data_IF_939996434742
#
_entry.id   IF_939996434742
#
_cell.length_a   1.000
_cell.length_b   1.000
_cell.length_c   1.000
_cell.angle_alpha   90.00
_cell.angle_beta   90.00
_cell.angle_gamma   90.00
#
_symmetry.space_group_name_H-M   'P 1'
#
loop_
_entity.id
_entity.type
_entity.pdbx_description
1 polymer ?
2 polymer ?
3 non-polymer ?
4 water ?
#
# COMPACT_ATOMS: atom_id res chain seq x y z
N UNK A 7 11.24 -1.62 -19.84
CA UNK A 7 9.97 -0.90 -19.94
C UNK A 7 10.18 0.58 -19.65
N UNK A 8 10.22 1.39 -20.72
CA UNK A 8 10.48 2.82 -20.59
C UNK A 8 9.52 3.58 -21.51
N UNK A 9 9.56 4.91 -21.40
CA UNK A 9 8.65 5.76 -22.15
C UNK A 9 9.06 5.80 -23.62
N UNK A 10 8.15 5.37 -24.49
CA UNK A 10 8.39 5.45 -25.94
C UNK A 10 8.23 6.88 -26.41
N UNK A 11 9.16 7.32 -27.25
CA UNK A 11 9.24 8.71 -27.67
C UNK A 11 8.64 8.89 -29.06
N UNK A 12 8.06 10.07 -29.28
CA UNK A 12 7.51 10.44 -30.59
C UNK A 12 8.58 11.16 -31.40
N UNK A 13 8.80 10.75 -32.65
CA UNK A 13 9.81 11.43 -33.48
C UNK A 13 9.49 12.91 -33.67
N UNK A 14 10.54 13.71 -33.82
CA UNK A 14 10.37 15.16 -33.86
C UNK A 14 9.62 15.62 -35.11
N UNK A 15 9.78 14.90 -36.24
CA UNK A 15 9.11 15.32 -37.46
C UNK A 15 7.61 15.11 -37.37
N UNK A 16 7.16 14.14 -36.57
CA UNK A 16 5.73 13.98 -36.30
C UNK A 16 5.23 15.03 -35.33
N UNK A 17 6.10 15.52 -34.44
CA UNK A 17 5.72 16.57 -33.51
C UNK A 17 5.44 17.88 -34.24
N UNK A 18 6.29 18.25 -35.19
CA UNK A 18 6.05 19.46 -35.96
C UNK A 18 4.87 19.32 -36.90
N UNK A 19 4.67 18.12 -37.46
CA UNK A 19 3.57 17.92 -38.41
C UNK A 19 2.22 18.07 -37.73
N UNK A 20 2.01 17.35 -36.61
CA UNK A 20 0.73 17.42 -35.93
C UNK A 20 0.47 18.81 -35.35
N UNK A 21 1.51 19.51 -34.92
CA UNK A 21 1.33 20.87 -34.40
C UNK A 21 0.96 21.85 -35.51
N UNK A 22 1.35 21.56 -36.76
CA UNK A 22 1.06 22.45 -37.87
C UNK A 22 -0.26 22.13 -38.56
N UNK A 23 -0.54 20.84 -38.78
CA UNK A 23 -1.73 20.44 -39.53
C UNK A 23 -3.00 20.40 -38.68
N UNK A 24 -2.89 20.08 -37.40
CA UNK A 24 -4.03 20.04 -36.49
C UNK A 24 -3.85 21.04 -35.35
N UNK A 25 -3.42 22.25 -35.68
CA UNK A 25 -3.13 23.25 -34.66
C UNK A 25 -4.39 23.66 -33.91
N UNK A 26 -5.51 23.81 -34.62
CA UNK A 26 -6.75 24.25 -34.00
C UNK A 26 -7.40 23.18 -33.14
N UNK A 27 -6.93 21.93 -33.19
CA UNK A 27 -7.57 20.84 -32.48
C UNK A 27 -6.72 20.25 -31.36
N UNK A 28 -5.48 20.72 -31.19
CA UNK A 28 -4.61 20.22 -30.13
C UNK A 28 -4.13 21.40 -29.30
N UNK A 29 -3.85 21.14 -28.02
CA UNK A 29 -3.31 22.18 -27.16
C UNK A 29 -1.89 22.52 -27.61
N UNK A 30 -1.54 23.80 -27.68
CA UNK A 30 -0.21 24.18 -28.17
C UNK A 30 0.89 23.80 -27.19
N UNK A 31 2.02 23.34 -27.72
CA UNK A 31 3.17 22.93 -26.94
C UNK A 31 4.17 24.09 -26.93
N UNK A 32 4.63 24.47 -25.73
CA UNK A 32 5.66 25.49 -25.63
C UNK A 32 6.99 24.94 -26.12
N UNK A 33 7.79 25.80 -26.76
CA UNK A 33 9.09 25.37 -27.25
C UNK A 33 9.95 24.89 -26.08
N UNK A 34 10.63 23.77 -26.30
CA UNK A 34 11.25 23.03 -25.20
C UNK A 34 12.33 23.83 -24.49
N UNK A 35 13.00 24.74 -25.20
CA UNK A 35 14.12 25.46 -24.58
C UNK A 35 13.66 26.40 -23.50
N UNK A 36 12.53 27.09 -23.71
CA UNK A 36 12.00 28.05 -22.74
C UNK A 36 10.83 27.49 -21.95
N UNK A 37 10.64 26.17 -21.95
CA UNK A 37 9.48 25.54 -21.31
C UNK A 37 9.86 25.03 -19.93
N UNK A 38 9.05 25.39 -18.92
CA UNK A 38 9.26 24.95 -17.54
C UNK A 38 7.96 24.33 -17.03
N UNK A 39 7.70 23.09 -17.41
CA UNK A 39 6.51 22.38 -16.96
C UNK A 39 6.63 22.01 -15.49
N UNK A 40 5.52 22.14 -14.77
CA UNK A 40 5.46 21.81 -13.35
C UNK A 40 4.36 20.76 -13.11
N UNK A 41 4.66 19.79 -12.25
CA UNK A 41 3.69 18.82 -11.79
C UNK A 41 3.79 18.67 -10.28
N UNK A 42 2.70 18.20 -9.67
CA UNK A 42 2.64 18.05 -8.22
C UNK A 42 2.00 16.71 -7.86
N UNK A 43 2.67 15.99 -6.96
CA UNK A 43 2.16 14.75 -6.39
C UNK A 43 1.95 14.97 -4.90
N UNK A 44 0.72 14.78 -4.44
CA UNK A 44 0.39 14.75 -3.02
C UNK A 44 -0.06 13.34 -2.70
N UNK A 45 0.66 12.67 -1.80
CA UNK A 45 0.39 11.27 -1.49
C UNK A 45 0.40 11.08 0.01
N UNK A 46 -0.70 10.60 0.56
CA UNK A 46 -0.81 10.28 1.98
C UNK A 46 -0.72 8.78 2.14
N UNK A 47 0.36 8.32 2.78
CA UNK A 47 0.60 6.89 3.00
C UNK A 47 0.26 6.45 4.42
N UNK A 48 0.61 7.26 5.41
CA UNK A 48 0.36 6.96 6.82
C UNK A 48 -0.70 7.90 7.37
N UNK A 49 -1.61 7.36 8.18
CA UNK A 49 -2.73 8.11 8.72
C UNK A 49 -2.78 7.92 10.23
N UNK A 50 -3.33 8.93 10.92
CA UNK A 50 -3.48 8.82 12.38
C UNK A 50 -4.58 7.83 12.74
N UNK A 51 -5.67 7.79 11.96
CA UNK A 51 -6.85 7.02 12.33
C UNK A 51 -7.35 6.12 11.20
N UNK A 52 -6.51 5.84 10.21
CA UNK A 52 -6.90 5.03 9.06
C UNK A 52 -5.79 4.03 8.75
N UNK A 53 -6.14 2.92 8.09
CA UNK A 53 -5.11 1.95 7.74
C UNK A 53 -4.09 2.55 6.80
N UNK A 54 -2.86 2.03 6.81
CA UNK A 54 -1.82 2.60 5.94
C UNK A 54 -2.03 2.18 4.50
N UNK A 55 -1.55 3.02 3.58
CA UNK A 55 -1.65 2.71 2.16
C UNK A 55 -0.32 2.14 1.70
N UNK A 56 -0.13 0.85 1.96
CA UNK A 56 1.08 0.15 1.54
C UNK A 56 1.18 0.15 0.02
N UNK A 57 2.43 0.17 -0.48
CA UNK A 57 2.69 0.27 -1.88
C UNK A 57 2.72 1.69 -2.43
N UNK A 58 2.31 2.68 -1.62
CA UNK A 58 2.24 4.05 -2.11
C UNK A 58 3.63 4.58 -2.49
N UNK A 59 4.68 4.12 -1.81
CA UNK A 59 6.03 4.58 -2.13
C UNK A 59 6.41 4.21 -3.55
N UNK A 60 5.98 3.03 -4.01
CA UNK A 60 6.24 2.63 -5.38
C UNK A 60 5.38 3.42 -6.37
N UNK A 61 4.17 3.82 -5.96
CA UNK A 61 3.34 4.64 -6.83
C UNK A 61 3.89 6.05 -6.95
N UNK A 62 4.45 6.60 -5.86
CA UNK A 62 5.06 7.93 -5.93
C UNK A 62 6.23 7.93 -6.89
N UNK A 63 7.15 6.98 -6.72
CA UNK A 63 8.33 6.91 -7.58
C UNK A 63 7.94 6.67 -9.03
N UNK A 64 6.98 5.77 -9.26
CA UNK A 64 6.56 5.50 -10.62
C UNK A 64 5.94 6.71 -11.30
N UNK A 65 5.06 7.42 -10.59
CA UNK A 65 4.43 8.59 -11.17
C UNK A 65 5.42 9.74 -11.33
N UNK A 66 6.34 9.90 -10.37
CA UNK A 66 7.32 10.97 -10.46
C UNK A 66 8.22 10.79 -11.68
N UNK A 67 8.75 9.58 -11.87
CA UNK A 67 9.65 9.33 -13.01
C UNK A 67 8.90 9.36 -14.33
N UNK A 68 7.62 8.98 -14.35
CA UNK A 68 6.83 9.12 -15.57
C UNK A 68 6.66 10.57 -15.95
N UNK A 69 6.30 11.42 -14.99
CA UNK A 69 6.07 12.83 -15.28
C UNK A 69 7.38 13.54 -15.64
N UNK A 70 8.48 13.19 -14.96
CA UNK A 70 9.77 13.75 -15.33
C UNK A 70 10.17 13.32 -16.74
N UNK A 71 9.84 12.08 -17.11
CA UNK A 71 10.04 11.63 -18.47
C UNK A 71 9.21 12.37 -19.49
N UNK A 72 8.09 12.95 -19.06
CA UNK A 72 7.28 13.83 -19.91
C UNK A 72 7.68 15.30 -19.75
N UNK A 73 8.86 15.55 -19.19
CA UNK A 73 9.45 16.89 -19.10
C UNK A 73 8.73 17.79 -18.11
N UNK A 74 8.25 17.20 -17.02
CA UNK A 74 7.64 17.93 -15.91
C UNK A 74 8.60 17.96 -14.73
N UNK A 75 8.73 19.13 -14.12
CA UNK A 75 9.39 19.25 -12.82
C UNK A 75 8.37 18.91 -11.73
N UNK A 76 8.65 17.87 -10.96
CA UNK A 76 7.68 17.27 -10.05
C UNK A 76 8.03 17.64 -8.62
N UNK A 77 7.13 18.39 -7.96
CA UNK A 77 7.17 18.54 -6.51
C UNK A 77 6.38 17.39 -5.89
N UNK A 78 6.93 16.82 -4.81
CA UNK A 78 6.31 15.71 -4.10
C UNK A 78 6.00 16.16 -2.68
N UNK A 79 4.75 16.04 -2.29
CA UNK A 79 4.31 16.32 -0.93
C UNK A 79 3.71 15.05 -0.36
N UNK A 80 4.10 14.70 0.86
CA UNK A 80 3.68 13.45 1.47
C UNK A 80 3.10 13.68 2.85
N UNK A 81 2.02 12.96 3.15
CA UNK A 81 1.41 12.89 4.47
C UNK A 81 1.04 14.29 4.98
N UNK A 82 0.02 14.85 4.34
CA UNK A 82 -0.46 16.18 4.64
C UNK A 82 -1.89 16.14 5.16
N UNK A 83 -2.21 17.03 6.08
CA UNK A 83 -3.59 17.24 6.47
C UNK A 83 -4.36 17.90 5.34
N UNK A 84 -5.68 17.85 5.44
CA UNK A 84 -6.54 18.47 4.41
C UNK A 84 -6.28 19.97 4.32
N UNK A 85 -6.04 20.61 5.47
CA UNK A 85 -5.69 22.03 5.46
C UNK A 85 -4.40 22.27 4.68
N UNK A 86 -3.38 21.43 4.90
CA UNK A 86 -2.10 21.64 4.22
C UNK A 86 -2.13 21.16 2.79
N UNK A 87 -3.00 20.20 2.44
CA UNK A 87 -3.20 19.87 1.04
C UNK A 87 -3.73 21.07 0.27
N UNK A 88 -4.71 21.77 0.85
CA UNK A 88 -5.25 22.96 0.18
C UNK A 88 -4.21 24.05 0.05
N UNK A 89 -3.40 24.24 1.10
CA UNK A 89 -2.35 25.25 1.05
C UNK A 89 -1.31 24.91 -0.01
N UNK A 90 -0.93 23.64 -0.11
CA UNK A 90 0.04 23.23 -1.12
C UNK A 90 -0.49 23.45 -2.53
N UNK A 91 -1.78 23.18 -2.74
CA UNK A 91 -2.37 23.37 -4.07
C UNK A 91 -2.45 24.85 -4.43
N UNK A 92 -2.85 25.69 -3.48
CA UNK A 92 -2.88 27.13 -3.74
C UNK A 92 -1.49 27.68 -4.03
N UNK A 93 -0.47 27.21 -3.31
CA UNK A 93 0.89 27.63 -3.59
C UNK A 93 1.35 27.15 -4.96
N UNK A 94 1.01 25.91 -5.32
CA UNK A 94 1.34 25.41 -6.65
C UNK A 94 0.65 26.21 -7.73
N UNK A 95 -0.55 26.74 -7.45
CA UNK A 95 -1.29 27.51 -8.45
C UNK A 95 -0.63 28.85 -8.72
N UNK A 96 0.11 29.40 -7.76
CA UNK A 96 0.74 30.70 -7.90
C UNK A 96 2.17 30.63 -8.44
N UNK A 97 2.65 29.44 -8.79
CA UNK A 97 4.05 29.31 -9.20
C UNK A 97 4.29 30.04 -10.53
N UNK A 98 5.37 30.81 -10.64
CA UNK A 98 5.61 31.56 -11.89
C UNK A 98 6.00 30.69 -13.07
N UNK A 99 6.54 29.49 -12.83
CA UNK A 99 6.92 28.63 -13.94
C UNK A 99 5.73 28.21 -14.79
N UNK A 100 4.51 28.34 -14.28
CA UNK A 100 3.33 28.01 -15.07
C UNK A 100 3.17 28.96 -16.25
N UNK A 101 3.57 30.22 -16.10
CA UNK A 101 3.50 31.16 -17.21
C UNK A 101 4.36 30.70 -18.39
N UNK A 102 5.47 30.01 -18.10
CA UNK A 102 6.35 29.46 -19.11
C UNK A 102 6.07 27.98 -19.38
N UNK A 103 4.86 27.51 -19.07
CA UNK A 103 4.46 26.13 -19.26
C UNK A 103 3.22 26.07 -20.14
N UNK A 104 2.95 24.88 -20.69
CA UNK A 104 1.79 24.66 -21.53
C UNK A 104 0.73 23.77 -20.88
N UNK A 105 0.98 23.24 -19.69
CA UNK A 105 0.12 22.23 -19.09
C UNK A 105 0.58 21.99 -17.66
N UNK A 106 -0.18 21.17 -16.94
CA UNK A 106 0.24 20.74 -15.61
C UNK A 106 -0.45 19.42 -15.26
N UNK A 107 0.19 18.67 -14.37
CA UNK A 107 -0.35 17.44 -13.83
C UNK A 107 -0.48 17.56 -12.32
N UNK A 108 -1.62 17.16 -11.79
CA UNK A 108 -1.82 17.01 -10.36
C UNK A 108 -2.16 15.55 -10.09
N UNK A 109 -1.43 14.92 -9.17
CA UNK A 109 -1.61 13.52 -8.81
C UNK A 109 -1.91 13.47 -7.32
N UNK A 110 -3.11 13.00 -6.96
CA UNK A 110 -3.57 12.99 -5.58
C UNK A 110 -3.92 11.56 -5.18
N UNK A 111 -3.26 11.06 -4.14
CA UNK A 111 -3.40 9.65 -3.74
C UNK A 111 -3.59 9.59 -2.23
N UNK A 112 -4.70 9.02 -1.78
CA UNK A 112 -5.01 8.91 -0.36
C UNK A 112 -6.26 8.05 -0.21
N UNK A 113 -6.78 7.96 1.02
CA UNK A 113 -8.14 7.50 1.21
C UNK A 113 -9.11 8.60 0.79
N UNK A 114 -10.32 8.20 0.44
CA UNK A 114 -11.29 9.16 -0.06
C UNK A 114 -12.70 8.87 0.43
N UNK A 115 -13.54 9.90 0.32
CA UNK A 115 -14.98 9.76 0.46
C UNK A 115 -15.61 10.30 -0.81
N UNK A 116 -16.94 10.37 -0.86
CA UNK A 116 -17.61 10.79 -2.08
C UNK A 116 -17.25 12.22 -2.47
N UNK A 117 -17.20 13.12 -1.49
CA UNK A 117 -17.09 14.55 -1.76
C UNK A 117 -15.65 15.04 -1.88
N UNK A 118 -14.67 14.26 -1.47
CA UNK A 118 -13.30 14.76 -1.48
C UNK A 118 -12.31 13.70 -1.06
N UNK A 119 -11.07 14.15 -0.85
CA UNK A 119 -9.96 13.29 -0.50
C UNK A 119 -9.57 13.55 0.95
N UNK A 120 -9.11 12.49 1.63
CA UNK A 120 -8.87 12.55 3.07
C UNK A 120 -7.44 13.00 3.38
N UNK A 121 -7.31 13.84 4.41
CA UNK A 121 -6.02 14.14 4.99
C UNK A 121 -5.60 13.10 6.01
N UNK A 122 -4.37 13.27 6.51
CA UNK A 122 -3.77 12.27 7.40
C UNK A 122 -4.51 12.13 8.72
N UNK A 123 -5.17 13.18 9.19
CA UNK A 123 -5.83 13.16 10.49
C UNK A 123 -7.33 12.91 10.35
N UNK A 124 -7.78 12.41 9.21
CA UNK A 124 -9.21 12.18 9.01
C UNK A 124 -9.74 11.10 9.93
N UNK A 125 -10.98 11.31 10.40
CA UNK A 125 -11.79 10.30 11.06
C UNK A 125 -13.25 10.68 10.85
N UNK A 126 -14.14 9.69 10.85
CA UNK A 126 -15.53 9.96 10.48
C UNK A 126 -16.21 10.92 11.46
N UNK A 127 -15.80 10.91 12.74
CA UNK A 127 -16.38 11.82 13.71
C UNK A 127 -15.69 13.17 13.74
N UNK A 128 -14.46 13.26 13.24
CA UNK A 128 -13.74 14.54 13.09
C UNK A 128 -13.11 14.54 11.70
N UNK A 129 -13.89 14.88 10.68
CA UNK A 129 -13.40 14.73 9.30
C UNK A 129 -12.26 15.67 8.97
N UNK A 130 -11.45 15.25 7.99
CA UNK A 130 -10.33 16.03 7.46
C UNK A 130 -10.32 15.76 5.94
N UNK A 131 -11.16 16.50 5.22
CA UNK A 131 -11.45 16.21 3.82
C UNK A 131 -11.20 17.44 2.98
N UNK A 132 -10.42 17.27 1.90
CA UNK A 132 -10.26 18.31 0.88
C UNK A 132 -11.32 18.07 -0.19
N UNK A 133 -12.27 19.00 -0.30
CA UNK A 133 -13.35 18.83 -1.24
C UNK A 133 -12.85 18.93 -2.68
N UNK A 134 -13.43 18.11 -3.56
CA UNK A 134 -13.03 18.14 -4.97
C UNK A 134 -13.35 19.49 -5.61
N UNK A 135 -14.48 20.10 -5.22
CA UNK A 135 -14.82 21.42 -5.75
C UNK A 135 -13.76 22.45 -5.39
N UNK A 136 -13.13 22.30 -4.22
CA UNK A 136 -12.07 23.23 -3.83
C UNK A 136 -10.84 23.08 -4.73
N UNK A 137 -10.56 21.86 -5.18
CA UNK A 137 -9.41 21.63 -6.04
C UNK A 137 -9.59 22.33 -7.38
N UNK A 138 -10.76 22.13 -8.02
CA UNK A 138 -11.01 22.75 -9.31
C UNK A 138 -11.13 24.26 -9.20
N UNK A 139 -11.66 24.76 -8.08
CA UNK A 139 -11.78 26.20 -7.89
C UNK A 139 -10.42 26.88 -7.78
N UNK A 140 -9.46 26.21 -7.13
CA UNK A 140 -8.12 26.77 -6.99
C UNK A 140 -7.45 26.97 -8.34
N UNK A 141 -7.72 26.07 -9.30
CA UNK A 141 -7.03 26.10 -10.58
C UNK A 141 -7.89 26.61 -11.72
N UNK A 142 -9.07 27.17 -11.45
CA UNK A 142 -9.96 27.56 -12.54
C UNK A 142 -9.46 28.84 -13.21
N UNK A 143 -10.22 29.31 -14.20
CA UNK A 143 -9.79 30.44 -15.01
C UNK A 143 -9.75 31.74 -14.21
N UNK A 144 -10.57 31.86 -13.17
CA UNK A 144 -10.60 33.08 -12.37
C UNK A 144 -9.46 33.12 -11.35
N UNK A 145 -9.05 31.97 -10.83
CA UNK A 145 -8.10 31.91 -9.73
C UNK A 145 -6.69 31.51 -10.13
N UNK A 146 -6.48 30.97 -11.33
CA UNK A 146 -5.16 30.54 -11.78
C UNK A 146 -5.00 30.98 -13.24
N UNK A 147 -4.55 32.22 -13.44
CA UNK A 147 -4.48 32.76 -14.79
C UNK A 147 -3.30 32.21 -15.57
N UNK A 148 -2.22 31.81 -14.87
CA UNK A 148 -1.05 31.31 -15.57
C UNK A 148 -1.31 29.99 -16.28
N UNK A 149 -2.32 29.22 -15.85
CA UNK A 149 -2.69 27.97 -16.49
C UNK A 149 -3.99 28.08 -17.27
N UNK A 150 -4.56 29.29 -17.39
CA UNK A 150 -5.75 29.48 -18.19
C UNK A 150 -5.49 29.05 -19.64
N UNK A 151 -6.49 28.43 -20.25
CA UNK A 151 -6.43 27.88 -21.60
C UNK A 151 -5.43 26.73 -21.73
N UNK A 152 -4.87 26.25 -20.63
CA UNK A 152 -3.90 25.17 -20.67
C UNK A 152 -4.46 23.92 -19.99
N UNK A 153 -4.15 22.74 -20.53
CA UNK A 153 -4.73 21.51 -19.97
C UNK A 153 -4.23 21.24 -18.56
N UNK A 154 -5.17 20.93 -17.67
CA UNK A 154 -4.90 20.63 -16.27
C UNK A 154 -5.40 19.23 -15.98
N UNK A 155 -4.46 18.28 -15.86
CA UNK A 155 -4.76 16.86 -15.73
C UNK A 155 -4.70 16.49 -14.26
N UNK A 156 -5.78 15.92 -13.73
CA UNK A 156 -5.87 15.60 -12.32
C UNK A 156 -6.09 14.10 -12.20
N UNK A 157 -5.06 13.38 -11.75
CA UNK A 157 -5.12 11.95 -11.53
C UNK A 157 -5.41 11.73 -10.05
N UNK A 158 -6.53 11.08 -9.74
CA UNK A 158 -7.01 10.92 -8.37
C UNK A 158 -7.14 9.44 -8.06
N UNK A 159 -6.42 9.00 -7.03
CA UNK A 159 -6.59 7.67 -6.47
C UNK A 159 -7.04 7.87 -5.02
N UNK A 160 -8.36 7.80 -4.81
CA UNK A 160 -8.97 8.08 -3.51
C UNK A 160 -9.72 6.83 -3.07
N UNK A 161 -9.05 5.98 -2.30
CA UNK A 161 -9.61 4.69 -1.92
C UNK A 161 -10.79 4.87 -0.98
N UNK A 162 -11.92 4.29 -1.34
CA UNK A 162 -13.10 4.36 -0.50
C UNK A 162 -12.94 3.46 0.72
N UNK A 163 -13.84 3.63 1.68
CA UNK A 163 -13.74 2.94 2.95
C UNK A 163 -13.17 3.76 4.08
N UNK A 164 -12.90 5.04 3.86
CA UNK A 164 -12.40 5.90 4.94
C UNK A 164 -13.49 6.14 5.99
N UNK A 165 -14.73 6.27 5.55
CA UNK A 165 -15.88 6.37 6.45
C UNK A 165 -16.58 5.02 6.48
N UNK A 166 -16.74 4.47 7.68
CA UNK A 166 -17.36 3.16 7.85
C UNK A 166 -18.84 3.21 7.47
N UNK A 193 -27.28 29.29 -11.54
CA UNK A 193 -26.06 29.99 -11.17
C UNK A 193 -24.84 29.12 -11.41
N UNK A 194 -24.74 28.57 -12.62
CA UNK A 194 -23.63 27.70 -12.97
C UNK A 194 -22.49 28.53 -13.53
N UNK A 195 -21.79 29.25 -12.64
CA UNK A 195 -20.56 29.93 -13.01
C UNK A 195 -19.48 28.96 -13.43
N UNK A 196 -19.63 27.67 -13.09
CA UNK A 196 -18.58 26.69 -13.32
C UNK A 196 -18.30 26.48 -14.81
N UNK A 197 -19.35 26.38 -15.62
CA UNK A 197 -19.16 26.12 -17.04
C UNK A 197 -18.33 27.20 -17.71
N UNK A 198 -18.33 28.41 -17.15
CA UNK A 198 -17.58 29.52 -17.72
C UNK A 198 -16.13 29.59 -17.21
N UNK A 199 -15.89 29.22 -15.95
CA UNK A 199 -14.58 29.39 -15.35
C UNK A 199 -13.80 28.08 -15.30
N UNK A 200 -14.47 26.96 -15.06
CA UNK A 200 -13.80 25.66 -14.96
C UNK A 200 -13.64 25.10 -16.37
N UNK A 201 -12.49 25.33 -16.97
CA UNK A 201 -12.22 24.92 -18.33
C UNK A 201 -10.87 24.20 -18.42
N UNK A 202 -10.75 23.32 -19.41
CA UNK A 202 -9.52 22.62 -19.74
C UNK A 202 -9.05 21.69 -18.63
N UNK A 203 -10.00 21.15 -17.86
CA UNK A 203 -9.72 20.13 -16.86
C UNK A 203 -10.03 18.74 -17.42
N UNK A 204 -9.33 17.74 -16.89
CA UNK A 204 -9.76 16.35 -17.02
C UNK A 204 -9.28 15.61 -15.78
N UNK A 205 -10.16 14.81 -15.19
CA UNK A 205 -9.86 14.03 -14.00
C UNK A 205 -10.01 12.56 -14.32
N UNK A 206 -9.03 11.76 -13.91
CA UNK A 206 -9.04 10.30 -14.07
C UNK A 206 -8.98 9.71 -12.66
N UNK A 207 -10.06 9.05 -12.25
CA UNK A 207 -10.29 8.73 -10.85
C UNK A 207 -10.43 7.22 -10.64
N UNK A 208 -9.76 6.73 -9.60
CA UNK A 208 -9.93 5.36 -9.12
C UNK A 208 -10.31 5.41 -7.65
N UNK A 209 -11.46 4.82 -7.31
CA UNK A 209 -11.95 4.83 -5.94
C UNK A 209 -11.86 3.45 -5.29
N UNK A 210 -11.09 2.54 -5.87
CA UNK A 210 -10.98 1.18 -5.37
C UNK A 210 -10.49 1.19 -3.92
N UNK A 211 -11.13 0.44 -3.01
CA UNK A 211 -10.60 0.32 -1.66
C UNK A 211 -9.18 -0.24 -1.68
N UNK A 212 -8.33 0.27 -0.79
CA UNK A 212 -6.91 -0.08 -0.82
C UNK A 212 -6.75 -1.55 -0.47
N UNK A 213 -6.34 -2.35 -1.46
CA UNK A 213 -6.19 -3.80 -1.30
C UNK A 213 -4.85 -4.26 -1.86
N UNK A 214 -3.84 -3.39 -1.83
CA UNK A 214 -2.55 -3.71 -2.41
C UNK A 214 -1.91 -4.88 -1.66
N UNK A 215 -1.37 -5.83 -2.42
CA UNK A 215 -0.75 -7.02 -1.85
C UNK A 215 0.47 -6.66 -1.01
N UNK A 216 0.59 -7.31 0.15
CA UNK A 216 1.78 -7.17 0.98
C UNK A 216 2.86 -8.12 0.47
N UNK A 218 3.93 -8.43 -2.96
CA UNK A 218 4.72 -8.30 -4.18
C UNK A 218 5.48 -6.97 -4.16
N UNK A 219 6.79 -7.04 -3.93
CA UNK A 219 7.60 -5.83 -3.87
C UNK A 219 7.75 -5.17 -5.24
N UNK A 220 7.54 -5.91 -6.33
CA UNK A 220 7.82 -5.40 -7.67
C UNK A 220 6.79 -4.36 -8.13
N UNK A 221 5.72 -4.13 -7.37
CA UNK A 221 4.68 -3.23 -7.85
C UNK A 221 3.90 -2.68 -6.66
N UNK A 222 3.06 -1.69 -6.96
CA UNK A 222 2.15 -1.12 -5.99
C UNK A 222 0.71 -1.34 -6.40
N UNK A 223 -0.05 -0.25 -6.53
CA UNK A 223 -1.46 -0.37 -6.87
C UNK A 223 -1.63 -0.67 -8.36
N UNK A 224 -2.67 -1.45 -8.66
CA UNK A 224 -2.91 -1.85 -10.04
C UNK A 224 -3.28 -0.66 -10.91
N UNK A 225 -3.99 0.34 -10.35
CA UNK A 225 -4.39 1.49 -11.14
C UNK A 225 -3.17 2.31 -11.59
N UNK A 226 -2.24 2.57 -10.68
CA UNK A 226 -1.06 3.36 -11.03
C UNK A 226 -0.15 2.56 -11.95
N UNK A 227 -0.06 1.24 -11.75
CA UNK A 227 0.76 0.40 -12.62
C UNK A 227 0.25 0.43 -14.05
N UNK A 228 -1.07 0.27 -14.23
CA UNK A 228 -1.66 0.31 -15.56
C UNK A 228 -1.58 1.69 -16.17
N UNK A 229 -1.72 2.73 -15.36
CA UNK A 229 -1.62 4.09 -15.87
C UNK A 229 -0.23 4.36 -16.45
N UNK A 230 0.82 3.96 -15.71
CA UNK A 230 2.18 4.19 -16.18
C UNK A 230 2.48 3.38 -17.43
N UNK A 231 2.01 2.13 -17.46
CA UNK A 231 2.28 1.26 -18.61
C UNK A 231 1.64 1.81 -19.88
N UNK A 232 0.42 2.33 -19.78
CA UNK A 232 -0.25 2.85 -20.97
C UNK A 232 0.38 4.15 -21.44
N UNK A 233 0.82 4.99 -20.51
CA UNK A 233 1.58 6.19 -20.90
C UNK A 233 2.89 5.80 -21.59
N UNK A 234 3.59 4.80 -21.06
CA UNK A 234 4.85 4.39 -21.67
C UNK A 234 4.65 3.83 -23.07
N UNK A 235 3.51 3.16 -23.30
CA UNK A 235 3.28 2.52 -24.59
C UNK A 235 2.58 3.40 -25.60
N UNK A 236 1.77 4.38 -25.16
CA UNK A 236 0.88 5.07 -26.07
C UNK A 236 1.01 6.60 -26.08
N UNK A 237 1.87 7.18 -25.24
CA UNK A 237 1.97 8.64 -25.23
C UNK A 237 2.59 9.18 -26.51
N UNK A 238 3.39 8.36 -27.20
CA UNK A 238 4.05 8.79 -28.43
C UNK A 238 3.08 8.95 -29.60
N UNK A 239 1.92 8.28 -29.56
CA UNK A 239 0.99 8.29 -30.69
C UNK A 239 -0.43 8.70 -30.34
N UNK A 240 -0.82 8.66 -29.07
CA UNK A 240 -2.19 8.95 -28.66
C UNK A 240 -2.22 10.18 -27.76
N UNK A 241 -3.33 10.90 -27.82
CA UNK A 241 -3.50 12.03 -26.91
C UNK A 241 -3.98 11.53 -25.55
N UNK A 242 -4.09 12.45 -24.60
CA UNK A 242 -4.30 12.06 -23.20
C UNK A 242 -5.57 11.23 -23.01
N UNK A 243 -6.68 11.65 -23.63
CA UNK A 243 -7.92 10.91 -23.47
C UNK A 243 -7.83 9.52 -24.05
N UNK A 244 -7.09 9.34 -25.15
CA UNK A 244 -6.89 8.01 -25.71
C UNK A 244 -6.04 7.15 -24.78
N UNK A 245 -5.06 7.75 -24.10
CA UNK A 245 -4.26 7.00 -23.15
C UNK A 245 -5.14 6.54 -21.98
N UNK A 246 -6.03 7.41 -21.50
CA UNK A 246 -6.93 7.02 -20.42
C UNK A 246 -7.88 5.92 -20.87
N UNK A 247 -8.32 5.95 -22.13
CA UNK A 247 -9.19 4.88 -22.62
C UNK A 247 -8.43 3.55 -22.71
N UNK A 248 -7.13 3.59 -23.03
CA UNK A 248 -6.33 2.38 -23.01
C UNK A 248 -6.25 1.80 -21.60
N UNK A 249 -6.14 2.66 -20.59
CA UNK A 249 -6.15 2.18 -19.20
C UNK A 249 -7.48 1.53 -18.88
N UNK A 250 -8.59 2.21 -19.22
CA UNK A 250 -9.91 1.66 -18.95
C UNK A 250 -10.09 0.32 -19.66
N UNK A 251 -9.58 0.20 -20.88
CA UNK A 251 -9.69 -1.06 -21.61
C UNK A 251 -9.03 -2.21 -20.85
N UNK A 252 -7.92 -1.93 -20.15
CA UNK A 252 -7.27 -2.99 -19.37
C UNK A 252 -8.15 -3.45 -18.21
N UNK A 253 -9.16 -2.68 -17.81
CA UNK A 253 -10.10 -3.08 -16.77
C UNK A 253 -11.39 -3.64 -17.33
N UNK A 254 -11.52 -3.74 -18.66
CA UNK A 254 -12.74 -4.19 -19.32
C UNK A 254 -12.74 -5.72 -19.41
N UNK A 255 -12.79 -6.34 -18.24
CA UNK A 255 -12.81 -7.79 -18.10
C UNK A 255 -13.58 -8.10 -16.83
N UNK A 256 -14.30 -9.23 -16.78
CA UNK A 256 -15.18 -9.49 -15.63
C UNK A 256 -14.52 -9.35 -14.26
N UNK A 257 -13.30 -9.83 -14.10
CA UNK A 257 -12.66 -9.78 -12.79
C UNK A 257 -12.23 -8.38 -12.39
N UNK A 258 -12.16 -7.44 -13.34
CA UNK A 258 -11.63 -6.11 -13.04
C UNK A 258 -12.61 -4.97 -13.30
N UNK A 259 -13.78 -5.22 -13.89
CA UNK A 259 -14.65 -4.13 -14.31
C UNK A 259 -15.22 -3.33 -13.15
N UNK A 260 -15.34 -3.93 -11.96
CA UNK A 260 -15.83 -3.19 -10.81
C UNK A 260 -14.87 -2.09 -10.40
N UNK A 261 -13.58 -2.25 -10.70
CA UNK A 261 -12.56 -1.28 -10.35
C UNK A 261 -12.28 -0.27 -11.48
N UNK A 262 -13.16 -0.21 -12.47
CA UNK A 262 -12.97 0.61 -13.66
C UNK A 262 -12.73 2.07 -13.31
N UNK A 263 -11.57 2.63 -13.63
CA UNK A 263 -11.38 4.07 -13.41
C UNK A 263 -12.25 4.88 -14.35
N UNK A 264 -12.63 6.08 -13.91
CA UNK A 264 -13.58 6.91 -14.63
C UNK A 264 -12.97 8.26 -15.00
N UNK A 265 -13.43 8.81 -16.11
CA UNK A 265 -13.09 10.17 -16.52
C UNK A 265 -14.18 11.10 -16.00
N UNK A 266 -13.78 12.13 -15.25
CA UNK A 266 -14.72 12.97 -14.54
C UNK A 266 -14.40 14.45 -14.79
N UNK A 267 -15.43 15.27 -14.66
CA UNK A 267 -15.33 16.73 -14.82
C UNK A 267 -14.49 17.12 -16.02
N UNK A 268 -14.83 16.54 -17.17
CA UNK A 268 -14.12 16.82 -18.41
C UNK A 268 -14.53 18.18 -18.95
N UNK A 269 -13.55 19.05 -19.18
CA UNK A 269 -13.83 20.37 -19.72
C UNK A 269 -12.80 20.78 -20.78
N UNK A 270 -12.11 19.82 -21.38
CA UNK A 270 -11.09 20.13 -22.35
C UNK A 270 -11.71 20.55 -23.68
N UNK A 271 -11.12 21.57 -24.30
CA UNK A 271 -11.59 22.09 -25.57
C UNK A 271 -10.80 21.55 -26.75
N UNK A 272 -9.67 20.90 -26.51
CA UNK A 272 -8.81 20.36 -27.55
C UNK A 272 -8.23 19.05 -27.06
N UNK A 273 -7.46 18.38 -27.93
CA UNK A 273 -6.74 17.18 -27.56
C UNK A 273 -5.38 17.56 -26.95
N UNK A 274 -4.95 16.80 -25.97
CA UNK A 274 -3.66 17.03 -25.32
C UNK A 274 -2.70 15.92 -25.74
N UNK A 275 -1.86 16.22 -26.72
CA UNK A 275 -0.77 15.32 -27.12
C UNK A 275 0.48 15.68 -26.33
N UNK A 276 1.06 14.68 -25.66
CA UNK A 276 2.22 14.94 -24.81
C UNK A 276 3.51 15.11 -25.61
N UNK A 277 3.59 14.51 -26.80
CA UNK A 277 4.78 14.53 -27.65
C UNK A 277 6.01 14.19 -26.83
N UNK A 278 6.13 12.97 -26.31
CA UNK A 278 7.27 12.63 -25.46
C UNK A 278 8.59 12.77 -26.22
N UNK A 279 9.56 13.42 -25.56
CA UNK A 279 10.83 13.73 -26.17
C UNK A 279 10.88 15.04 -26.93
N UNK A 280 9.78 15.77 -26.98
CA UNK A 280 9.72 17.06 -27.67
C UNK A 280 9.21 18.16 -26.74
N UNK B 6 -1.18 -36.89 11.11
CA UNK B 6 -0.78 -36.21 9.89
C UNK B 6 0.68 -36.37 9.55
N UNK B 7 1.31 -35.27 9.11
CA UNK B 7 2.71 -35.28 8.71
C UNK B 7 3.63 -35.24 9.92
N UNK B 8 4.89 -35.68 9.77
CA UNK B 8 5.74 -35.87 10.95
C UNK B 8 6.16 -34.56 11.59
N UNK B 9 5.97 -34.48 12.90
CA UNK B 9 6.46 -33.38 13.73
C UNK B 9 7.68 -33.89 14.49
N UNK B 10 8.85 -33.34 14.19
CA UNK B 10 10.11 -33.81 14.77
C UNK B 10 10.70 -32.71 15.63
N UNK B 11 10.80 -32.98 16.93
CA UNK B 11 11.46 -32.06 17.86
C UNK B 11 12.96 -32.22 17.70
N UNK B 12 13.64 -31.12 17.37
CA UNK B 12 15.08 -31.13 17.16
C UNK B 12 15.85 -30.62 18.36
N UNK B 13 15.18 -29.98 19.32
CA UNK B 13 15.86 -29.38 20.46
C UNK B 13 14.83 -29.10 21.54
N UNK B 14 15.21 -29.33 22.79
CA UNK B 14 14.34 -29.08 23.93
C UNK B 14 15.21 -28.65 25.10
N UNK B 15 14.82 -27.56 25.75
CA UNK B 15 15.58 -27.02 26.87
C UNK B 15 14.66 -26.16 27.72
N UNK B 16 15.11 -25.87 28.94
CA UNK B 16 14.36 -25.07 29.89
C UNK B 16 14.94 -23.66 29.91
N UNK B 17 14.08 -22.66 29.73
CA UNK B 17 14.41 -21.26 29.91
C UNK B 17 13.57 -20.79 31.10
N UNK B 18 14.17 -20.83 32.29
CA UNK B 18 13.38 -20.64 33.49
C UNK B 18 12.50 -21.86 33.70
N UNK B 19 11.21 -21.63 33.97
CA UNK B 19 10.24 -22.70 34.05
C UNK B 19 9.61 -23.02 32.71
N UNK B 20 9.99 -22.29 31.65
CA UNK B 20 9.42 -22.48 30.33
C UNK B 20 10.22 -23.54 29.59
N UNK B 21 9.51 -24.51 29.02
CA UNK B 21 10.14 -25.52 28.17
C UNK B 21 10.12 -25.02 26.72
N UNK B 22 11.30 -24.76 26.17
CA UNK B 22 11.45 -24.28 24.81
C UNK B 22 11.79 -25.44 23.89
N UNK B 23 11.07 -25.56 22.78
CA UNK B 23 11.32 -26.60 21.80
C UNK B 23 11.50 -25.99 20.42
N UNK B 24 12.32 -26.66 19.61
CA UNK B 24 12.46 -26.37 18.20
C UNK B 24 11.99 -27.60 17.44
N UNK B 25 11.00 -27.42 16.57
CA UNK B 25 10.42 -28.53 15.84
C UNK B 25 10.44 -28.24 14.35
N UNK B 26 10.42 -29.32 13.57
CA UNK B 26 10.34 -29.24 12.12
C UNK B 26 9.01 -29.84 11.69
N UNK B 27 8.20 -29.05 11.00
CA UNK B 27 6.92 -29.54 10.52
C UNK B 27 5.98 -28.39 10.19
N UNK B 28 4.69 -28.74 10.15
CA UNK B 28 3.62 -27.80 9.79
C UNK B 28 3.01 -27.24 11.08
N UNK B 29 3.08 -25.92 11.24
CA UNK B 29 2.55 -25.30 12.45
C UNK B 29 1.04 -25.47 12.58
N UNK B 30 0.32 -25.68 11.47
CA UNK B 30 -1.11 -25.96 11.56
C UNK B 30 -1.40 -27.33 12.15
N UNK B 31 -0.37 -28.16 12.37
CA UNK B 31 -0.55 -29.45 13.01
C UNK B 31 0.17 -29.55 14.35
N UNK B 32 0.76 -28.47 14.84
CA UNK B 32 1.52 -28.54 16.09
C UNK B 32 0.56 -28.49 17.28
N UNK B 33 0.72 -29.37 18.27
CA UNK B 33 -0.20 -29.42 19.43
C UNK B 33 0.10 -28.35 20.48
N UNK B 34 -0.25 -27.10 20.16
CA UNK B 34 -0.16 -26.00 21.11
C UNK B 34 -1.52 -25.30 21.18
N UNK B 35 -1.87 -24.82 22.38
CA UNK B 35 -3.15 -24.15 22.56
C UNK B 35 -3.28 -22.92 21.69
N UNK B 36 -2.18 -22.23 21.42
CA UNK B 36 -2.19 -21.11 20.50
C UNK B 36 -1.06 -21.24 19.51
N UNK B 37 -1.33 -20.94 18.24
CA UNK B 37 -0.29 -20.85 17.22
C UNK B 37 -0.26 -19.41 16.72
N UNK B 38 0.92 -18.94 16.38
CA UNK B 38 1.13 -17.56 15.97
C UNK B 38 1.14 -17.49 14.44
N UNK B 39 0.45 -16.49 13.90
CA UNK B 39 0.44 -16.22 12.47
C UNK B 39 1.38 -15.07 12.15
N UNK B 40 2.20 -15.25 11.12
CA UNK B 40 3.03 -14.17 10.58
C UNK B 40 2.18 -13.38 9.60
N UNK B 41 1.43 -12.41 10.14
CA UNK B 41 0.45 -11.68 9.36
C UNK B 41 1.04 -10.36 8.86
N UNK B 42 0.23 -9.65 8.09
CA UNK B 42 0.48 -8.25 7.79
C UNK B 42 -0.42 -7.37 8.66
N UNK B 43 -0.19 -6.06 8.57
CA UNK B 43 -0.89 -5.09 9.42
C UNK B 43 -2.38 -5.04 9.17
N UNK B 44 -2.88 -5.67 8.11
CA UNK B 44 -4.29 -5.67 7.77
C UNK B 44 -4.96 -7.02 7.98
N UNK B 45 -4.20 -8.03 8.41
CA UNK B 45 -4.70 -9.39 8.59
C UNK B 45 -5.32 -9.94 7.29
N UNK B 46 -4.72 -9.56 6.15
CA UNK B 46 -5.10 -10.10 4.85
C UNK B 46 -4.25 -11.34 4.60
N UNK B 47 -4.84 -12.52 4.78
CA UNK B 47 -4.10 -13.78 4.73
C UNK B 47 -4.06 -14.31 3.29
N UNK B 48 -3.25 -13.66 2.47
CA UNK B 48 -3.21 -13.96 1.05
C UNK B 48 -2.07 -14.84 0.59
N UNK B 49 -1.12 -15.13 1.48
CA UNK B 49 0.00 -15.97 1.12
C UNK B 49 0.75 -16.38 2.36
N UNK B 50 1.82 -17.15 2.15
CA UNK B 50 2.67 -17.55 3.25
C UNK B 50 1.96 -18.45 4.27
N UNK B 51 2.54 -18.50 5.47
CA UNK B 51 1.94 -19.27 6.54
C UNK B 51 0.58 -18.70 6.91
N UNK B 52 0.36 -17.41 6.67
CA UNK B 52 -0.94 -16.80 6.92
C UNK B 52 -2.02 -17.47 6.09
N UNK B 53 -1.78 -17.66 4.79
CA UNK B 53 -2.73 -18.37 3.95
C UNK B 53 -2.93 -19.81 4.43
N UNK B 54 -1.84 -20.48 4.81
CA UNK B 54 -1.94 -21.87 5.27
C UNK B 54 -2.81 -21.96 6.53
N UNK B 55 -2.59 -21.07 7.48
CA UNK B 55 -3.37 -21.08 8.72
C UNK B 55 -4.82 -20.73 8.42
N UNK B 56 -5.05 -19.70 7.60
CA UNK B 56 -6.41 -19.27 7.30
C UNK B 56 -7.22 -20.36 6.63
N UNK B 57 -6.62 -21.07 5.66
CA UNK B 57 -7.35 -22.13 4.98
C UNK B 57 -7.58 -23.33 5.91
N UNK B 58 -6.60 -23.63 6.77
CA UNK B 58 -6.77 -24.75 7.69
C UNK B 58 -7.83 -24.47 8.74
N UNK B 59 -8.00 -23.21 9.13
CA UNK B 59 -8.97 -22.84 10.15
C UNK B 59 -10.39 -22.79 9.60
N UNK B 60 -10.58 -22.16 8.44
CA UNK B 60 -11.92 -21.88 7.95
C UNK B 60 -12.27 -22.58 6.65
N UNK B 61 -11.36 -23.36 6.07
CA UNK B 61 -11.60 -24.01 4.81
C UNK B 61 -11.38 -23.09 3.63
N UNK B 62 -11.65 -21.81 3.83
CA UNK B 62 -11.47 -20.76 2.83
C UNK B 62 -10.68 -19.63 3.48
N UNK B 63 -9.51 -19.31 2.90
CA UNK B 63 -8.64 -18.30 3.53
C UNK B 63 -9.31 -16.94 3.56
N UNK B 64 -10.10 -16.62 2.53
CA UNK B 64 -10.82 -15.35 2.52
C UNK B 64 -11.80 -15.21 3.67
N UNK B 65 -12.44 -16.31 4.08
CA UNK B 65 -13.35 -16.27 5.22
C UNK B 65 -12.60 -15.96 6.51
N UNK B 66 -11.44 -16.58 6.72
CA UNK B 66 -10.68 -16.31 7.94
C UNK B 66 -10.12 -14.89 7.94
N UNK B 67 -9.85 -14.33 6.77
CA UNK B 67 -9.44 -12.94 6.68
C UNK B 67 -10.53 -12.03 7.24
N UNK B 68 -11.78 -12.24 6.82
CA UNK B 68 -12.88 -11.43 7.33
C UNK B 68 -13.09 -11.67 8.83
N UNK B 69 -13.02 -12.93 9.26
CA UNK B 69 -13.11 -13.22 10.70
C UNK B 69 -12.02 -12.49 11.45
N UNK B 70 -10.81 -12.48 10.90
CA UNK B 70 -9.67 -11.82 11.57
C UNK B 70 -9.85 -10.32 11.61
N UNK B 71 -10.36 -9.73 10.53
CA UNK B 71 -10.58 -8.28 10.50
C UNK B 71 -11.67 -7.86 11.48
N UNK B 72 -12.72 -8.68 11.64
CA UNK B 72 -13.72 -8.37 12.64
C UNK B 72 -13.11 -8.40 14.04
N UNK B 73 -12.30 -9.42 14.32
CA UNK B 73 -11.65 -9.52 15.63
C UNK B 73 -10.71 -8.35 15.88
N UNK B 74 -9.99 -7.92 14.84
CA UNK B 74 -9.05 -6.81 15.00
C UNK B 74 -9.77 -5.53 15.40
N UNK B 75 -10.91 -5.24 14.76
CA UNK B 75 -11.67 -4.04 15.12
C UNK B 75 -12.23 -4.15 16.53
N UNK B 76 -12.75 -5.33 16.90
CA UNK B 76 -13.28 -5.52 18.24
C UNK B 76 -12.20 -5.33 19.30
N UNK B 77 -10.98 -5.81 19.03
CA UNK B 77 -9.94 -5.82 20.05
C UNK B 77 -9.08 -4.56 20.04
N UNK B 78 -9.05 -3.80 18.95
CA UNK B 78 -8.22 -2.61 18.89
C UNK B 78 -8.97 -1.35 18.48
N UNK B 79 -10.25 -1.43 18.11
CA UNK B 79 -11.00 -0.27 17.71
C UNK B 79 -10.57 0.33 16.38
N UNK B 80 -9.80 -0.41 15.58
CA UNK B 80 -9.34 0.07 14.28
C UNK B 80 -9.10 -1.13 13.38
N UNK B 81 -8.82 -0.84 12.10
CA UNK B 81 -8.68 -1.87 11.09
C UNK B 81 -7.23 -2.14 10.71
N UNK B 82 -6.30 -1.89 11.63
CA UNK B 82 -4.90 -2.19 11.40
C UNK B 82 -4.21 -2.33 12.75
N UNK B 83 -3.09 -3.06 12.76
CA UNK B 83 -2.28 -3.22 13.95
C UNK B 83 -0.83 -2.90 13.62
N UNK B 84 -0.04 -2.71 14.66
CA UNK B 84 1.38 -2.40 14.54
C UNK B 84 2.19 -3.47 15.26
N UNK B 85 3.50 -3.46 15.04
CA UNK B 85 4.39 -4.47 15.59
C UNK B 85 4.28 -4.52 17.10
N UNK B 86 4.11 -5.73 17.64
CA UNK B 86 3.89 -5.94 19.05
C UNK B 86 2.45 -6.18 19.44
N UNK B 87 1.49 -5.70 18.65
CA UNK B 87 0.08 -5.91 18.94
C UNK B 87 -0.36 -7.26 18.38
N UNK B 88 -1.30 -7.90 19.06
CA UNK B 88 -1.71 -9.26 18.76
C UNK B 88 -3.23 -9.34 18.72
N UNK B 89 -3.78 -9.83 17.60
CA UNK B 89 -5.20 -10.09 17.46
C UNK B 89 -5.42 -11.58 17.65
N UNK B 90 -6.42 -11.95 18.46
CA UNK B 90 -6.71 -13.34 18.78
C UNK B 90 -7.99 -13.75 18.09
N UNK B 91 -7.93 -14.88 17.37
CA UNK B 91 -9.08 -15.43 16.66
C UNK B 91 -9.25 -16.89 17.01
N UNK B 92 -10.48 -17.41 16.94
CA UNK B 92 -10.69 -18.84 17.20
C UNK B 92 -10.04 -19.69 16.12
N UNK B 93 -9.47 -20.83 16.54
CA UNK B 93 -8.77 -21.70 15.59
C UNK B 93 -9.72 -22.52 14.74
N UNK B 94 -10.99 -22.62 15.14
CA UNK B 94 -12.04 -23.25 14.35
C UNK B 94 -11.68 -24.69 13.97
N UNK B 95 -11.44 -24.96 12.69
CA UNK B 95 -11.19 -26.34 12.26
C UNK B 95 -9.92 -26.92 12.87
N UNK B 96 -9.00 -26.08 13.33
CA UNK B 96 -7.78 -26.59 13.95
C UNK B 96 -8.00 -27.12 15.36
N UNK B 97 -9.19 -26.95 15.93
CA UNK B 97 -9.46 -27.47 17.27
C UNK B 97 -9.23 -28.97 17.34
N UNK B 98 -9.49 -29.70 16.25
CA UNK B 98 -9.30 -31.15 16.25
C UNK B 98 -7.85 -31.54 16.49
N UNK B 99 -6.91 -30.63 16.26
CA UNK B 99 -5.50 -30.88 16.54
C UNK B 99 -5.06 -30.29 17.88
N UNK B 100 -6.01 -29.87 18.72
CA UNK B 100 -5.71 -29.31 20.02
C UNK B 100 -5.43 -27.84 20.04
N UNK B 101 -5.54 -27.14 18.91
CA UNK B 101 -5.25 -25.71 18.83
C UNK B 101 -6.54 -24.94 19.10
N UNK B 102 -6.50 -24.02 20.05
CA UNK B 102 -7.69 -23.25 20.39
C UNK B 102 -7.71 -21.86 19.78
N UNK B 103 -6.56 -21.19 19.68
CA UNK B 103 -6.49 -19.81 19.21
C UNK B 103 -5.37 -19.65 18.18
N UNK B 104 -5.57 -18.69 17.29
CA UNK B 104 -4.50 -18.14 16.46
C UNK B 104 -4.18 -16.75 16.98
N UNK B 105 -2.90 -16.48 17.24
CA UNK B 105 -2.41 -15.18 17.66
C UNK B 105 -1.76 -14.52 16.45
N UNK B 106 -2.38 -13.46 15.93
CA UNK B 106 -1.85 -12.78 14.75
C UNK B 106 -0.83 -11.73 15.18
N UNK B 107 0.39 -11.84 14.66
CA UNK B 107 1.45 -10.88 14.93
C UNK B 107 1.97 -10.40 13.57
N UNK B 108 2.62 -9.23 13.56
CA UNK B 108 3.10 -8.65 12.31
C UNK B 108 4.57 -8.28 12.47
N UNK B 109 5.43 -8.93 11.71
CA UNK B 109 6.84 -8.62 11.71
C UNK B 109 7.18 -7.54 10.69
N UNK B 110 8.39 -7.01 10.76
CA UNK B 110 8.80 -5.98 9.80
C UNK B 110 9.25 -6.59 8.47
N UNK B 111 9.28 -5.73 7.45
CA UNK B 111 9.72 -6.10 6.12
C UNK B 111 11.18 -5.69 5.99
N UNK B 112 12.09 -6.66 6.12
CA UNK B 112 13.52 -6.35 5.98
C UNK B 112 13.92 -6.22 4.52
N UNK B 113 13.46 -7.14 3.67
CA UNK B 113 13.82 -7.18 2.25
C UNK B 113 15.34 -7.29 2.08
N UNK B 114 15.94 -8.22 2.82
CA UNK B 114 17.35 -8.49 2.72
C UNK B 114 18.26 -7.64 3.60
N UNK B 115 17.71 -6.65 4.29
CA UNK B 115 18.49 -5.78 5.16
C UNK B 115 18.34 -6.19 6.62
N UNK B 116 19.13 -5.54 7.48
CA UNK B 116 19.04 -5.74 8.92
C UNK B 116 19.55 -4.50 9.62
N UNK B 117 18.80 -4.07 10.64
CA UNK B 117 19.15 -2.89 11.41
C UNK B 117 18.60 -3.05 12.81
N UNK B 118 19.00 -2.13 13.70
CA UNK B 118 18.45 -2.15 15.05
C UNK B 118 16.99 -1.77 15.06
N UNK B 119 16.55 -0.94 14.11
CA UNK B 119 15.14 -0.62 13.98
C UNK B 119 14.33 -1.85 13.57
N UNK B 120 14.84 -2.61 12.60
CA UNK B 120 14.14 -3.81 12.17
C UNK B 120 14.14 -4.87 13.27
N UNK B 121 15.24 -4.98 14.02
CA UNK B 121 15.30 -5.95 15.10
C UNK B 121 14.28 -5.64 16.19
N UNK B 122 14.15 -4.36 16.56
CA UNK B 122 13.20 -4.01 17.62
C UNK B 122 11.76 -4.28 17.18
N UNK B 123 11.46 -4.06 15.90
CA UNK B 123 10.13 -4.38 15.39
C UNK B 123 9.87 -5.88 15.45
N UNK B 124 10.83 -6.68 14.99
CA UNK B 124 10.69 -8.13 15.06
C UNK B 124 10.67 -8.64 16.50
N UNK B 125 11.44 -7.99 17.38
CA UNK B 125 11.43 -8.37 18.79
C UNK B 125 10.05 -8.19 19.40
N UNK B 126 9.41 -7.05 19.11
CA UNK B 126 8.07 -6.81 19.63
C UNK B 126 7.06 -7.79 19.03
N UNK B 127 7.26 -8.19 17.77
CA UNK B 127 6.36 -9.14 17.14
C UNK B 127 6.49 -10.55 17.72
N UNK B 128 7.64 -10.88 18.32
CA UNK B 128 7.80 -12.16 19.01
C UNK B 128 7.36 -12.06 20.47
N UNK B 129 7.66 -10.95 21.14
CA UNK B 129 7.32 -10.82 22.55
C UNK B 129 5.81 -10.61 22.75
N UNK B 130 5.16 -9.90 21.83
CA UNK B 130 3.74 -9.64 21.91
C UNK B 130 2.88 -10.87 22.13
N UNK B 131 3.04 -11.89 21.27
CA UNK B 131 2.26 -13.12 21.46
C UNK B 131 2.56 -13.83 22.77
N UNK B 132 3.82 -13.81 23.22
CA UNK B 132 4.15 -14.39 24.53
C UNK B 132 3.39 -13.66 25.64
N UNK B 133 3.37 -12.33 25.60
CA UNK B 133 2.65 -11.58 26.63
C UNK B 133 1.15 -11.75 26.51
N UNK B 134 0.64 -11.91 25.28
CA UNK B 134 -0.79 -12.19 25.11
C UNK B 134 -1.15 -13.56 25.70
N UNK B 135 -0.31 -14.56 25.49
CA UNK B 135 -0.55 -15.86 26.08
C UNK B 135 -0.55 -15.80 27.61
N UNK B 136 0.39 -15.03 28.17
CA UNK B 136 0.42 -14.87 29.63
C UNK B 136 -0.84 -14.19 30.14
N UNK B 137 -1.30 -13.16 29.41
CA UNK B 137 -2.50 -12.43 29.82
C UNK B 137 -3.72 -13.33 29.83
N UNK B 138 -3.84 -14.23 28.86
CA UNK B 138 -5.00 -15.12 28.77
C UNK B 138 -4.82 -16.43 29.54
N UNK B 139 -3.66 -16.66 30.14
CA UNK B 139 -3.41 -17.93 30.79
C UNK B 139 -3.25 -19.09 29.82
N UNK B 140 -2.78 -18.83 28.61
CA UNK B 140 -2.54 -19.88 27.62
C UNK B 140 -1.21 -20.54 27.94
N UNK B 141 -1.23 -21.86 28.13
CA UNK B 141 -0.06 -22.55 28.68
C UNK B 141 0.97 -22.93 27.62
N UNK B 142 0.55 -23.12 26.36
CA UNK B 142 1.45 -23.54 25.31
C UNK B 142 1.22 -22.70 24.06
N UNK B 143 2.31 -22.33 23.39
CA UNK B 143 2.25 -21.47 22.21
C UNK B 143 3.34 -21.90 21.25
N UNK B 144 3.03 -21.89 19.95
CA UNK B 144 3.96 -22.24 18.90
C UNK B 144 4.12 -21.08 17.94
N UNK B 145 5.36 -20.84 17.50
CA UNK B 145 5.72 -19.73 16.64
C UNK B 145 6.23 -20.21 15.28
N UNK B 146 5.90 -19.50 14.19
CA UNK B 146 6.66 -19.67 12.95
C UNK B 146 7.83 -18.71 12.92
N UNK B 147 8.69 -18.81 11.91
CA UNK B 147 9.82 -17.89 11.78
C UNK B 147 9.32 -16.58 11.16
N UNK B 148 8.71 -15.75 12.02
CA UNK B 148 8.11 -14.50 11.56
C UNK B 148 9.15 -13.66 10.83
N UNK B 149 8.77 -13.14 9.67
CA UNK B 149 9.55 -12.25 8.81
C UNK B 149 10.67 -12.95 8.05
N UNK B 150 10.91 -14.24 8.30
CA UNK B 150 11.99 -14.97 7.64
C UNK B 150 11.62 -15.46 6.25
N UNK B 151 10.38 -15.25 5.82
CA UNK B 151 9.96 -15.73 4.52
C UNK B 151 9.81 -14.60 3.51
N UNK B 152 8.56 -14.22 3.24
CA UNK B 152 8.30 -13.21 2.22
C UNK B 152 8.86 -11.86 2.62
N UNK B 153 8.83 -11.54 3.92
CA UNK B 153 9.36 -10.26 4.37
C UNK B 153 10.88 -10.20 4.39
N UNK B 154 11.54 -11.31 4.09
CA UNK B 154 12.97 -11.32 3.78
C UNK B 154 13.93 -10.87 4.86
N UNK B 155 13.68 -11.24 6.11
CA UNK B 155 14.66 -11.06 7.18
C UNK B 155 15.51 -12.31 7.29
N UNK B 156 16.80 -12.13 7.58
CA UNK B 156 17.71 -13.26 7.66
C UNK B 156 17.27 -14.24 8.74
N UNK B 157 17.25 -15.53 8.40
CA UNK B 157 16.71 -16.54 9.31
C UNK B 157 17.50 -16.59 10.62
N UNK B 158 18.83 -16.51 10.54
CA UNK B 158 19.63 -16.56 11.76
C UNK B 158 19.33 -15.38 12.68
N UNK B 159 19.15 -14.19 12.10
CA UNK B 159 18.79 -13.04 12.90
C UNK B 159 17.37 -13.16 13.46
N UNK B 160 16.46 -13.77 12.68
CA UNK B 160 15.10 -13.98 13.16
C UNK B 160 15.09 -14.93 14.36
N UNK B 161 15.81 -16.05 14.24
CA UNK B 161 15.84 -17.02 15.33
C UNK B 161 16.54 -16.43 16.55
N UNK B 162 17.60 -15.65 16.34
CA UNK B 162 18.27 -14.99 17.45
C UNK B 162 17.34 -14.02 18.16
N UNK B 163 16.57 -13.24 17.39
CA UNK B 163 15.64 -12.30 17.99
C UNK B 163 14.51 -13.02 18.73
N UNK B 164 14.05 -14.15 18.17
CA UNK B 164 13.05 -14.95 18.86
C UNK B 164 13.56 -15.42 20.21
N UNK B 165 14.77 -15.99 20.24
CA UNK B 165 15.35 -16.49 21.49
C UNK B 165 15.50 -15.36 22.51
N UNK B 166 15.85 -14.17 22.04
CA UNK B 166 15.99 -13.03 22.96
C UNK B 166 14.66 -12.66 23.59
N UNK B 167 13.57 -12.72 22.80
CA UNK B 167 12.25 -12.44 23.37
C UNK B 167 11.85 -13.50 24.38
N UNK B 168 12.16 -14.76 24.12
CA UNK B 168 11.81 -15.82 25.07
C UNK B 168 12.59 -15.67 26.37
N UNK B 169 13.90 -15.37 26.26
CA UNK B 169 14.73 -15.24 27.46
C UNK B 169 14.34 -14.03 28.29
N UNK B 170 13.91 -12.95 27.65
CA UNK B 170 13.49 -11.75 28.38
C UNK B 170 12.05 -11.80 28.85
N UNK B 171 11.26 -12.75 28.36
CA UNK B 171 9.86 -12.83 28.76
C UNK B 171 9.75 -13.32 30.20
N UNK B 172 8.86 -12.68 30.95
CA UNK B 172 8.57 -13.05 32.33
C UNK B 172 7.11 -13.45 32.42
N UNK B 173 6.87 -14.71 32.78
CA UNK B 173 5.51 -15.17 32.92
C UNK B 173 5.40 -16.51 33.61
N UNK B 174 4.32 -16.71 34.36
CA UNK B 174 4.11 -17.96 35.09
C UNK B 174 3.09 -18.88 34.43
N UNK B 175 2.18 -18.33 33.61
CA UNK B 175 1.17 -19.18 32.98
C UNK B 175 1.74 -19.93 31.78
N UNK B 176 2.61 -19.29 31.00
CA UNK B 176 3.18 -19.92 29.82
C UNK B 176 4.23 -20.94 30.25
N UNK B 177 3.98 -22.21 29.92
CA UNK B 177 4.88 -23.29 30.29
C UNK B 177 5.64 -23.89 29.12
N UNK B 178 5.10 -23.82 27.90
CA UNK B 178 5.72 -24.41 26.73
C UNK B 178 5.72 -23.42 25.58
N UNK B 179 6.88 -23.20 24.98
CA UNK B 179 7.02 -22.38 23.78
C UNK B 179 7.74 -23.21 22.73
N UNK B 180 7.26 -23.13 21.49
CA UNK B 180 7.85 -23.88 20.39
C UNK B 180 8.07 -22.96 19.20
N UNK B 181 9.19 -23.17 18.51
CA UNK B 181 9.44 -22.59 17.21
C UNK B 181 9.36 -23.72 16.18
N UNK B 182 8.53 -23.51 15.15
CA UNK B 182 8.24 -24.56 14.17
C UNK B 182 8.73 -24.08 12.80
N UNK B 183 9.60 -24.87 12.19
CA UNK B 183 10.16 -24.58 10.87
C UNK B 183 9.66 -25.66 9.91
N UNK B 184 9.24 -25.25 8.70
CA UNK B 184 8.68 -26.20 7.77
C UNK B 184 9.77 -26.99 7.03
N UNK B 185 10.62 -26.29 6.28
CA UNK B 185 11.61 -26.98 5.47
C UNK B 185 12.78 -27.44 6.31
N UNK B 186 13.44 -28.51 5.85
CA UNK B 186 14.48 -29.13 6.66
C UNK B 186 15.75 -28.28 6.72
N UNK B 187 16.08 -27.59 5.63
CA UNK B 187 17.30 -26.80 5.60
C UNK B 187 17.23 -25.62 6.57
N UNK B 188 16.08 -24.94 6.62
CA UNK B 188 15.94 -23.83 7.56
C UNK B 188 15.89 -24.31 9.01
N UNK B 189 15.39 -25.52 9.23
CA UNK B 189 15.35 -26.06 10.59
C UNK B 189 16.76 -26.40 11.08
N UNK B 190 17.62 -26.89 10.19
CA UNK B 190 19.01 -27.14 10.57
C UNK B 190 19.73 -25.84 10.91
N UNK B 191 19.40 -24.76 10.19
CA UNK B 191 19.98 -23.46 10.51
C UNK B 191 19.51 -22.97 11.87
N UNK B 192 18.22 -23.18 12.17
CA UNK B 192 17.69 -22.75 13.46
C UNK B 192 18.30 -23.55 14.60
N UNK B 193 18.54 -24.84 14.38
CA UNK B 193 19.11 -25.68 15.42
C UNK B 193 20.51 -25.23 15.79
N UNK B 194 21.30 -24.82 14.80
CA UNK B 194 22.63 -24.28 15.09
C UNK B 194 22.54 -23.04 15.96
N UNK B 195 21.58 -22.16 15.67
CA UNK B 195 21.41 -20.95 16.48
C UNK B 195 20.96 -21.32 17.90
N UNK B 196 20.08 -22.32 18.02
CA UNK B 196 19.62 -22.74 19.34
C UNK B 196 20.77 -23.25 20.19
N UNK B 197 21.74 -23.94 19.58
CA UNK B 197 22.80 -24.57 20.35
C UNK B 197 23.90 -23.58 20.72
N UNK B 198 24.14 -22.55 19.90
CA UNK B 198 25.03 -21.48 20.31
C UNK B 198 24.50 -20.77 21.55
N UNK B 199 23.17 -20.64 21.65
CA UNK B 199 22.53 -19.89 22.73
C UNK B 199 21.95 -20.83 23.78
#
# INVERSE_FOLDING_TARGET
SGRPSTDALKLCPHEEFLRLCKERAEEIYPIKERNNRTRLALIICNTEFDHLPPRNGADFDITGMKELLEGLDYSVDVEENLTARDMESALRAFATRPEHKSSDSTFLVLMSHGILEGICGTVHDEKKPDVLLYDTIFQIFNNRNCLSLKDKPKVIIVQAARGANRGELWVRDSPASLEVASSQSSENLEEDAVYKTHVEKDFIAFCSSTPHNVSWRDSTMGSIFITQLITCFQKYSWCCHLEEVFRKVQQSFETPRAKAQMPTIERLSMTRYFYLFPGN
GPLGSGRPMEVLFEAKVGDITLKLAQGDITQYPAKAIVNAANKRLEHGGGVAYAIAKACAGDAGLYTEISKKAMREQFGRDYIDHGEVVVTPAMNLEERGIKYVFHTVGPICSGMWSEELKEKLYKAFLGPLEKAEEMGVESIAFPAVSAGIYGCDLEKVVETFLEAVKNFKGSAVKEVALVIYDRKSAEVALKVFERSL
#
